data_IF_773037325287
#
_entry.id   IF_773037325287
#
_cell.length_a   1.000
_cell.length_b   1.000
_cell.length_c   1.000
_cell.angle_alpha   90.00
_cell.angle_beta   90.00
_cell.angle_gamma   90.00
#
_symmetry.space_group_name_H-M   'P 1'
#
loop_
_entity.id
_entity.type
_entity.pdbx_description
1 polymer ?
#
# COMPACT_ATOMS: atom_id res chain seq x y z
N UNK A 1 5.40 -6.37 -2.53
CA UNK A 1 4.55 -5.37 -3.48
C UNK A 1 4.16 -5.58 -4.67
N UNK A 2 5.11 -5.44 -5.88
CA UNK A 2 5.11 -5.32 -7.08
C UNK A 2 4.96 -6.70 -7.67
N UNK A 3 5.68 -7.69 -7.08
CA UNK A 3 4.99 -9.25 -7.34
C UNK A 3 3.61 -9.62 -7.38
N UNK A 4 2.48 -8.92 -5.67
CA UNK A 4 1.68 -8.89 -5.61
C UNK A 4 0.83 -8.17 -6.34
N UNK A 5 1.20 -6.83 -7.20
CA UNK A 5 0.68 -6.51 -7.67
C UNK A 5 0.52 -6.67 -9.60
N UNK A 6 0.92 -7.34 -9.72
CA UNK A 6 1.19 -8.13 -11.07
C UNK A 6 0.35 -9.72 -11.03
N UNK A 7 0.13 -9.91 -9.82
CA UNK A 7 -0.23 -11.48 -9.65
C UNK A 7 -2.08 -11.26 -9.29
N UNK A 8 -2.09 -9.87 -9.00
CA UNK A 8 -3.73 -9.35 -9.40
C UNK A 8 -4.24 -9.54 -11.01
N UNK A 9 -5.63 -9.96 -10.85
CA UNK A 9 -6.72 -10.08 -12.15
C UNK A 9 -6.71 -8.38 -12.27
N UNK A 10 -6.05 -7.33 -13.60
CA UNK A 10 -6.02 -6.03 -13.36
C UNK A 10 -7.19 -5.89 -14.68
N UNK A 11 -8.07 -5.33 -15.05
CA UNK A 11 -8.36 -4.96 -16.50
C UNK A 11 -8.14 -3.92 -17.13
N UNK A 12 -7.58 -3.03 -16.17
CA UNK A 12 -6.81 -1.65 -16.85
C UNK A 12 -5.61 -1.20 -16.46
N UNK A 13 -4.98 -0.48 -16.14
CA UNK A 13 -3.78 0.05 -15.93
C UNK A 13 -3.55 -0.21 -14.40
N UNK A 14 -2.07 -0.47 -14.50
CA UNK A 14 -1.28 -0.45 -13.31
C UNK A 14 -0.96 0.58 -12.95
N UNK A 15 -0.85 1.35 -11.66
CA UNK A 15 -0.27 2.98 -11.48
C UNK A 15 0.28 2.66 -9.95
N UNK A 16 1.71 3.07 -10.15
CA UNK A 16 2.28 2.92 -8.64
C UNK A 16 2.64 4.43 -8.19
N UNK A 17 2.54 4.68 -7.21
CA UNK A 17 2.82 6.51 -6.21
C UNK A 17 4.11 5.35 -5.68
N UNK A 18 5.49 5.97 -5.65
CA UNK A 18 6.53 5.36 -5.04
C UNK A 18 7.35 6.44 -4.44
N UNK A 19 8.02 5.93 -2.76
CA UNK A 19 8.90 6.85 -2.39
C UNK A 19 9.45 6.36 -1.57
N UNK A 20 10.99 6.88 -1.74
CA UNK A 20 11.81 6.75 -0.99
C UNK A 20 12.38 7.20 0.19
N UNK A 21 12.97 6.14 1.46
CA UNK A 21 13.64 7.38 2.77
C UNK A 21 14.34 8.22 2.19
N UNK A 22 14.90 9.53 2.77
CA UNK A 22 15.94 9.96 2.58
C UNK A 22 16.97 9.86 3.33
N UNK A 23 16.97 9.21 3.97
CA UNK A 23 18.28 8.49 5.18
C UNK A 23 18.70 7.38 4.24
N UNK A 24 18.24 6.93 3.14
CA UNK A 24 18.62 5.83 2.07
C UNK A 24 19.98 6.48 1.34
N UNK A 25 20.90 6.12 0.89
CA UNK A 25 21.83 5.89 0.11
C UNK A 25 20.99 6.24 -1.79
N UNK A 26 21.88 6.79 -2.54
CA UNK A 26 21.31 6.91 -3.89
C UNK A 26 20.74 5.51 -4.40
N UNK A 27 22.10 4.67 -4.00
CA UNK A 27 21.66 3.55 -5.16
C UNK A 27 20.95 2.68 -4.10
N UNK A 28 20.66 3.10 -3.37
CA UNK A 28 19.30 1.69 -2.80
C UNK A 28 17.77 2.56 -3.35
N UNK A 29 17.86 4.05 -3.65
CA UNK A 29 16.83 4.08 -4.12
C UNK A 29 16.94 4.21 -5.63
N UNK A 30 17.64 3.99 -6.27
CA UNK A 30 18.10 3.29 -7.83
C UNK A 30 17.10 1.84 -8.14
N UNK A 31 17.68 1.21 -6.65
CA UNK A 31 17.68 -0.40 -6.57
C UNK A 31 16.19 -0.22 -6.16
N UNK A 32 15.60 0.62 -5.69
CA UNK A 32 13.92 0.64 -5.33
C UNK A 32 13.33 0.93 -6.86
N UNK A 33 13.64 2.23 -7.34
CA UNK A 33 13.20 2.30 -8.44
C UNK A 33 13.22 0.98 -9.48
N UNK A 34 14.42 0.45 -9.81
CA UNK A 34 14.94 -0.70 -10.98
C UNK A 34 13.90 -2.04 -10.35
N UNK A 35 13.55 -2.10 -9.16
CA UNK A 35 13.01 -3.41 -8.72
C UNK A 35 11.55 -3.17 -9.29
N UNK A 36 10.79 -2.02 -9.54
CA UNK A 36 9.17 -1.72 -10.24
C UNK A 36 9.31 -1.80 -11.46
N UNK A 37 10.61 -0.84 -12.03
CA UNK A 37 10.55 -0.74 -13.88
C UNK A 37 10.20 -1.88 -14.36
N UNK A 38 9.52 -1.16 -15.55
CA UNK A 38 8.89 -2.16 -16.17
C UNK A 38 7.60 -3.23 -15.98
N UNK A 39 7.02 -2.88 -14.63
CA UNK A 39 5.90 -3.83 -13.98
C UNK A 39 4.69 -2.95 -13.90
N UNK A 40 4.45 -1.56 -13.91
CA UNK A 40 3.24 -0.61 -13.69
C UNK A 40 3.26 0.22 -15.24
N UNK A 41 2.32 0.59 -15.77
CA UNK A 41 1.76 1.34 -17.14
C UNK A 41 2.71 2.80 -16.60
N UNK A 42 2.29 3.58 -14.97
CA UNK A 42 2.62 4.81 -14.59
C UNK A 42 3.08 4.85 -13.45
N UNK A 43 4.28 5.82 -13.02
CA UNK A 43 5.09 5.76 -11.87
C UNK A 43 4.58 7.28 -11.53
N UNK A 44 4.42 7.26 -10.22
CA UNK A 44 4.68 8.76 -9.33
C UNK A 44 5.68 8.66 -8.23
N UNK A 45 6.96 9.10 -8.58
CA UNK A 45 7.66 9.14 -7.67
C UNK A 45 7.54 10.33 -6.87
N UNK A 46 7.61 10.37 -5.58
CA UNK A 46 7.27 11.23 -4.28
C UNK A 46 8.77 11.38 -3.10
N UNK A 47 8.94 12.42 -2.62
CA UNK A 47 9.75 12.17 -1.53
C UNK A 47 8.90 11.47 0.43
N UNK A 48 9.49 11.07 1.07
CA UNK A 48 9.36 10.82 2.28
C UNK A 48 8.85 12.11 2.94
N UNK A 49 7.81 11.87 4.00
CA UNK A 49 7.32 13.12 4.74
C UNK A 49 8.80 14.02 5.59
N UNK A 50 9.88 13.13 5.88
CA UNK A 50 10.92 13.74 6.56
C UNK A 50 11.93 13.40 5.79
N UNK A 51 12.14 14.62 5.13
CA UNK A 51 13.21 14.82 4.02
C UNK A 51 14.76 14.21 4.80
N UNK A 52 15.11 14.24 5.82
CA UNK A 52 16.26 13.45 6.87
C UNK A 52 17.48 14.23 5.87
N UNK A 53 18.08 15.64 5.57
CA UNK A 53 18.75 15.75 5.36
C UNK A 53 19.14 16.23 3.52
N UNK A 54 17.89 15.73 2.80
CA UNK A 54 17.77 15.80 1.94
C UNK A 54 17.11 17.10 1.11
N UNK A 55 17.43 17.65 -0.02
CA UNK A 55 16.07 18.70 -0.89
C UNK A 55 15.11 18.04 -0.97
N UNK A 56 14.13 18.77 -0.89
CA UNK A 56 12.71 17.86 -0.96
C UNK A 56 12.19 17.65 -2.40
N UNK A 57 13.03 17.96 -3.60
CA UNK A 57 12.81 16.81 -5.18
C UNK A 57 13.82 16.11 -5.21
N UNK A 58 15.09 16.09 -4.16
CA UNK A 58 16.18 15.18 -5.16
C UNK A 58 15.62 13.49 -5.00
N UNK A 59 14.94 13.28 -4.29
CA UNK A 59 14.87 11.52 -4.03
C UNK A 59 13.91 11.21 -4.83
N UNK A 60 12.49 12.15 -5.10
CA UNK A 60 11.89 11.45 -6.37
C UNK A 60 12.73 11.74 -7.61
N UNK A 61 13.64 12.78 -7.93
CA UNK A 61 14.34 12.93 -9.30
C UNK A 61 14.97 11.66 -9.23
N UNK A 62 16.02 11.06 -8.33
CA UNK A 62 16.78 9.98 -8.24
C UNK A 62 16.19 9.20 -9.14
N UNK A 63 14.79 8.87 -8.27
CA UNK A 63 14.11 7.57 -8.61
C UNK A 63 13.51 7.85 -10.07
N UNK A 64 13.14 8.51 -10.84
CA UNK A 64 12.71 9.00 -12.09
C UNK A 64 13.47 9.02 -12.73
N UNK A 65 14.68 9.16 -12.58
CA UNK A 65 15.67 9.03 -13.68
C UNK A 65 16.21 7.13 -13.68
N UNK A 66 16.09 6.56 -12.63
CA UNK A 66 16.17 5.50 -12.17
C UNK A 66 15.17 4.45 -12.94
N UNK A 67 14.15 5.46 -13.32
CA UNK A 67 13.08 4.06 -14.04
C UNK A 67 13.63 4.31 -15.54
N UNK A 68 13.55 5.23 -15.62
CA UNK A 68 13.69 6.09 -17.17
C UNK A 68 14.93 5.55 -17.87
N UNK A 69 16.62 5.29 -17.16
CA UNK A 69 17.62 4.25 -17.51
C UNK A 69 17.35 3.03 -17.34
N UNK A 70 16.28 2.51 -16.40
CA UNK A 70 15.80 1.10 -16.53
C UNK A 70 15.01 0.74 -17.70
N UNK A 71 14.67 1.99 -18.75
CA UNK A 71 13.89 1.64 -19.73
C UNK A 71 12.33 2.14 -19.66
N UNK A 72 12.03 2.47 -18.62
CA UNK A 72 10.71 3.30 -18.77
C UNK A 72 10.40 4.54 -19.24
N UNK A 73 9.27 4.26 -20.13
CA UNK A 73 8.92 5.71 -20.95
C UNK A 73 8.99 7.13 -20.01
N UNK A 74 9.51 8.31 -20.39
CA UNK A 74 9.44 9.25 -19.57
C UNK A 74 8.10 9.86 -19.21
N UNK A 75 7.05 9.42 -20.13
CA UNK A 75 5.71 10.44 -20.05
C UNK A 75 5.02 9.10 -19.21
N UNK A 76 5.54 7.99 -19.15
CA UNK A 76 5.01 7.02 -18.08
C UNK A 76 5.43 7.79 -16.32
N UNK A 77 6.52 8.71 -16.15
CA UNK A 77 7.23 9.31 -15.07
C UNK A 77 6.44 10.01 -14.80
N UNK A 78 6.16 10.54 -13.07
CA UNK A 78 5.95 11.82 -13.41
C UNK A 78 6.84 11.99 -11.39
N UNK A 79 7.27 13.22 -11.22
CA UNK A 79 7.88 13.59 -9.98
C UNK A 79 6.61 14.36 -9.32
N UNK A 80 6.14 14.33 -8.45
CA UNK A 80 5.12 14.97 -7.26
C UNK A 80 5.84 14.44 -6.17
N UNK A 81 6.43 15.79 -5.47
CA UNK A 81 7.06 15.51 -4.03
C UNK A 81 6.41 15.28 -3.04
N UNK A 82 5.20 16.29 -2.89
CA UNK A 82 4.18 15.47 -1.67
C UNK A 82 3.80 14.59 -1.91
N UNK A 83 2.98 13.84 -0.93
CA UNK A 83 2.54 12.74 -0.72
C UNK A 83 0.82 13.12 -0.68
N UNK A 84 -0.07 13.63 -0.71
CA UNK A 84 -0.26 14.19 -1.01
C UNK A 84 -1.41 14.79 -2.64
N UNK A 85 -0.56 15.60 -2.85
CA UNK A 85 -0.55 16.25 -4.19
C UNK A 85 -0.55 14.71 -5.19
N UNK A 86 0.61 13.66 -4.82
CA UNK A 86 0.88 12.47 -5.67
C UNK A 86 -0.04 11.33 -5.47
N UNK A 87 -0.70 11.33 -4.37
CA UNK A 87 -1.83 10.76 -4.29
C UNK A 87 -2.97 11.24 -4.82
N UNK A 88 -3.52 12.07 -5.34
CA UNK A 88 -4.44 13.28 -5.76
C UNK A 88 -4.32 12.87 -6.91
N UNK A 89 -3.15 12.60 -8.00
CA UNK A 89 -2.78 12.63 -8.98
C UNK A 89 -3.28 11.54 -9.35
N UNK A 90 -2.46 10.12 -8.89
CA UNK A 90 -2.91 8.78 -8.90
C UNK A 90 -4.53 9.07 -9.00
N UNK A 91 -5.34 9.31 -7.97
CA UNK A 91 -6.38 8.84 -8.09
C UNK A 91 -7.06 9.95 -9.26
N UNK A 92 -6.95 10.74 -9.33
CA UNK A 92 -7.30 11.82 -11.27
C UNK A 92 -7.02 11.05 -12.25
N UNK A 93 -6.16 10.65 -12.29
CA UNK A 93 -5.56 9.87 -13.69
C UNK A 93 -5.91 8.20 -13.56
N UNK A 94 -6.77 7.49 -12.44
CA UNK A 94 -7.46 6.46 -12.61
C UNK A 94 -8.51 6.47 -13.22
N UNK A 95 -9.10 5.24 -13.41
CA UNK A 95 -10.00 4.40 -14.08
C UNK A 95 -11.13 3.53 -13.79
N UNK A 96 -11.99 2.99 -14.11
CA UNK A 96 -12.40 2.27 -13.71
C UNK A 96 -11.73 0.84 -14.44
N UNK A 97 -11.13 -0.29 -13.21
CA UNK A 97 -10.58 -1.48 -14.05
C UNK A 97 -8.98 -1.01 -13.87
N UNK A 98 -8.51 0.07 -13.42
CA UNK A 98 -7.30 0.33 -13.08
C UNK A 98 -7.18 -0.26 -11.90
N UNK A 99 -5.54 -0.75 -11.26
CA UNK A 99 -4.73 -1.04 -10.20
C UNK A 99 -3.94 0.04 -9.57
N UNK A 100 -4.31 1.15 -8.70
CA UNK A 100 -3.45 1.62 -7.80
C UNK A 100 -3.04 1.59 -6.56
N UNK A 101 -1.55 1.25 -6.73
CA UNK A 101 -0.80 1.19 -5.69
C UNK A 101 -0.02 2.51 -5.06
N UNK A 102 -0.23 2.59 -3.80
CA UNK A 102 0.53 3.61 -3.14
C UNK A 102 1.19 3.34 -2.01
N UNK A 103 2.38 3.45 -1.87
CA UNK A 103 3.28 3.39 -0.62
C UNK A 103 3.24 4.68 -0.06
N UNK A 104 2.42 5.14 0.96
CA UNK A 104 2.07 6.18 2.05
C UNK A 104 2.41 5.66 3.59
N UNK A 105 3.01 7.04 3.85
CA UNK A 105 3.74 7.26 5.25
C UNK A 105 2.73 7.45 6.62
N UNK A 106 2.01 8.54 5.93
CA UNK A 106 0.78 8.94 6.57
C UNK A 106 -0.20 7.85 6.38
N UNK A 107 -0.45 6.66 6.73
CA UNK A 107 -1.34 5.83 6.46
C UNK A 107 -2.54 6.40 6.63
N UNK A 108 -3.23 6.83 7.87
CA UNK A 108 -4.58 7.55 8.35
C UNK A 108 -4.88 8.75 7.59
N UNK A 109 -4.01 9.69 7.06
CA UNK A 109 -4.22 10.77 6.11
C UNK A 109 -4.69 10.54 4.97
N UNK A 110 -3.91 9.27 4.17
CA UNK A 110 -3.64 9.30 3.31
C UNK A 110 -5.09 8.24 2.81
N UNK A 111 -5.45 7.31 3.48
CA UNK A 111 -6.76 6.01 3.23
C UNK A 111 -7.77 7.67 4.15
N UNK A 112 -7.75 8.31 4.36
CA UNK A 112 -8.98 9.72 4.65
C UNK A 112 -9.04 10.07 3.03
N UNK A 113 -7.81 10.77 2.73
CA UNK A 113 -8.14 11.46 1.20
C UNK A 113 -8.31 9.95 0.60
N UNK A 114 -8.08 8.65 0.38
CA UNK A 114 -8.84 7.45 -1.02
C UNK A 114 -10.05 7.63 -0.70
N UNK A 115 -10.45 7.61 0.50
CA UNK A 115 -11.78 7.20 1.02
C UNK A 115 -12.81 7.78 0.34
N UNK A 116 -12.46 9.71 0.63
CA UNK A 116 -13.52 10.62 0.36
C UNK A 116 -13.33 11.06 -1.09
N UNK A 117 -12.47 10.65 -1.59
CA UNK A 117 -12.14 11.10 -3.28
C UNK A 117 -13.40 10.95 -4.15
N UNK A 118 -13.41 11.97 -4.47
CA UNK A 118 -14.64 12.36 -5.75
C UNK A 118 -14.51 12.47 -7.20
N UNK A 119 -14.23 11.45 -7.84
CA UNK A 119 -13.88 11.99 -9.32
C UNK A 119 -14.52 13.10 -9.80
N UNK A 120 -14.19 14.06 -10.59
CA UNK A 120 -14.99 14.96 -11.12
C UNK A 120 -15.90 14.51 -12.52
N UNK A 121 -17.39 14.74 -12.09
CA UNK A 121 -18.07 14.35 -12.73
C UNK A 121 -18.63 12.96 -12.70
N UNK A 122 -18.72 12.19 -11.05
CA UNK A 122 -19.00 11.64 -11.10
C UNK A 122 -20.60 11.92 -10.34
N UNK A 123 -21.20 11.22 -11.22
CA UNK A 123 -23.02 11.30 -10.82
C UNK A 123 -22.80 10.50 -9.19
N UNK A 124 -23.53 10.99 -8.29
CA UNK A 124 -23.32 10.50 -6.91
C UNK A 124 -23.77 8.98 -7.07
N UNK A 125 -22.52 8.35 -6.92
CA UNK A 125 -22.73 6.65 -7.16
C UNK A 125 -23.54 6.40 -6.18
N UNK A 126 -24.62 5.36 -5.97
CA UNK A 126 -25.21 4.97 -4.93
C UNK A 126 -24.64 4.58 -4.12
N UNK A 127 -24.71 5.12 -2.51
CA UNK A 127 -24.66 4.28 -0.90
C UNK A 127 -23.89 2.92 -1.33
N UNK A 128 -22.38 2.30 -0.93
CA UNK A 128 -22.28 1.06 -1.35
C UNK A 128 -23.53 0.21 -0.56
N UNK A 129 -24.49 -0.18 -1.16
CA UNK A 129 -25.27 -1.29 -1.03
C UNK A 129 -24.14 -2.14 0.34
N UNK A 130 -24.61 -2.13 1.71
CA UNK A 130 -23.73 -3.06 3.12
C UNK A 130 -24.07 -4.19 2.69
N UNK A 131 -22.31 -4.67 1.53
CA UNK A 131 -22.37 -5.67 1.69
C UNK A 131 -22.83 -6.83 2.98
N UNK A 132 -23.80 -7.53 2.94
CA UNK A 132 -24.96 -8.44 3.75
C UNK A 132 -23.71 -9.01 4.61
N UNK A 133 -23.69 -8.67 5.70
CA UNK A 133 -22.57 -9.47 6.63
C UNK A 133 -23.10 -10.86 5.67
N UNK A 134 -22.59 -11.83 6.16
CA UNK A 134 -22.87 -12.76 5.94
C UNK A 134 -23.65 -13.74 7.16
N UNK A 135 -25.20 -13.70 7.04
CA UNK A 135 -25.46 -13.52 7.82
C UNK A 135 -25.04 -14.38 9.43
N UNK A 136 -25.02 -13.61 10.25
CA UNK A 136 -24.33 -13.91 12.07
C UNK A 136 -23.82 -15.78 11.51
N UNK A 137 -22.52 -15.87 10.92
CA UNK A 137 -22.32 -17.03 11.45
C UNK A 137 -22.22 -17.13 12.78
N UNK A 138 -22.80 -18.27 13.69
CA UNK A 138 -23.00 -18.23 15.07
C UNK A 138 -21.21 -18.13 14.93
N UNK A 139 -21.17 -16.91 16.12
CA UNK A 139 -19.31 -16.52 16.23
C UNK A 139 -18.92 -18.10 17.07
N UNK A 140 -17.85 -18.78 16.53
CA UNK A 140 -17.53 -20.24 17.45
C UNK A 140 -17.30 -19.56 18.53
N UNK A 141 -18.58 -20.25 19.45
CA UNK A 141 -18.94 -20.49 21.27
C UNK A 141 -17.17 -21.02 21.46
N UNK A 142 -16.44 -20.90 21.90
CA UNK A 142 -15.00 -21.38 21.72
C UNK A 142 -15.59 -21.63 23.62
N UNK A 143 -16.30 -22.94 23.85
CA UNK A 143 -15.77 -23.09 25.32
C UNK A 143 -15.03 -23.72 25.63
N UNK A 144 -15.25 -24.23 27.22
CA UNK A 144 -13.52 -24.63 27.90
C UNK A 144 -13.72 -26.03 27.00
N UNK A 145 -14.88 -26.68 26.53
CA UNK A 145 -13.61 -28.17 26.01
C UNK A 145 -13.13 -28.05 24.61
N UNK A 146 -13.40 -26.75 23.93
CA UNK A 146 -12.24 -26.55 22.77
C UNK A 146 -11.22 -26.46 23.05
N UNK A 147 -11.20 -25.22 24.31
CA UNK A 147 -9.58 -25.13 24.38
C UNK A 147 -9.39 -25.80 24.86
N UNK A 148 -9.78 -27.20 25.84
CA UNK A 148 -8.79 -27.99 26.71
C UNK A 148 -8.60 -29.02 25.32
N UNK A 149 -9.33 -29.19 24.12
CA UNK A 149 -8.98 -29.90 22.93
C UNK A 149 -7.87 -29.44 22.08
N UNK A 150 -7.20 -28.25 22.39
CA UNK A 150 -6.37 -27.63 21.58
C UNK A 150 -4.19 -27.86 21.98
N UNK A 151 -4.86 -28.56 23.36
CA UNK A 151 -3.71 -28.98 23.88
C UNK A 151 -2.22 -28.06 24.44
N UNK A 152 -2.15 -27.55 25.17
CA UNK A 152 -0.82 -26.48 25.13
C UNK A 152 -1.38 -25.11 25.36
N UNK A 153 -2.63 -24.98 25.76
CA UNK A 153 -3.21 -23.67 26.05
C UNK A 153 -3.31 -23.21 26.97
N UNK A 154 -2.96 -22.22 28.22
CA UNK A 154 -3.39 -22.10 29.47
C UNK A 154 -3.83 -20.76 29.48
N UNK A 155 -4.88 -20.41 29.93
CA UNK A 155 -5.51 -19.33 30.63
C UNK A 155 -5.32 -19.02 32.45
N UNK A 156 -4.70 -17.74 32.63
CA UNK A 156 -4.54 -17.35 34.20
C UNK A 156 -5.00 -15.86 34.04
N UNK A 157 -4.52 -15.35 35.10
CA UNK A 157 -4.66 -13.66 35.12
C UNK A 157 -3.43 -13.11 33.94
N UNK A 158 -2.81 -13.19 33.53
CA UNK A 158 -2.04 -12.77 32.66
C UNK A 158 -2.84 -12.78 31.17
N UNK A 159 -3.69 -13.68 31.08
CA UNK A 159 -4.18 -13.83 29.82
C UNK A 159 -4.26 -15.13 29.15
N UNK A 160 -4.15 -15.75 27.83
CA UNK A 160 -3.77 -16.89 27.33
C UNK A 160 -2.61 -16.84 26.93
N UNK A 161 -2.08 -17.81 27.20
CA UNK A 161 -0.79 -18.38 26.55
C UNK A 161 -0.47 -19.92 26.30
N UNK A 162 0.63 -20.18 25.22
CA UNK A 162 1.20 -21.74 25.28
C UNK A 162 1.70 -21.92 26.28
N UNK A 163 1.60 -23.19 26.57
CA UNK A 163 2.49 -24.19 28.21
C UNK A 163 3.40 -24.51 27.04
N UNK A 164 4.91 -24.14 27.57
CA UNK A 164 5.51 -24.79 27.29
C UNK A 164 6.10 -25.94 28.14
N UNK A 165 6.07 -27.04 27.27
CA UNK A 165 6.23 -28.50 27.20
C UNK A 165 7.51 -28.39 28.49
N UNK A 166 7.96 -28.91 29.54
CA UNK A 166 9.00 -29.16 29.85
C UNK A 166 10.34 -29.12 29.39
N UNK A 167 11.16 -28.28 30.06
CA UNK A 167 12.23 -28.80 30.56
C UNK A 167 12.60 -29.79 31.77
N UNK A 168 12.74 -30.99 31.44
CA UNK A 168 13.48 -31.94 32.49
C UNK A 168 14.90 -31.50 32.70
#
# INVERSE_FOLDING_TARGET
MADLAQRLDVTGRRIVVLAGPGDRRDEDLVAIAQAVAGRFDHYICRRDDALRGRDGDEVPRIMARALVAAGVDKDAVSEIPDEQEAIEAALNMGRPGDLLLVFADALVRSWKQIIKFRPEGAAEAPAPTPIASPAAAEEPVFDEATFAALGGVVRDERGIHLSREGED
#
